data_IF_008419873057
#
_entry.id   IF_008419873057
#
_cell.length_a   1.000
_cell.length_b   1.000
_cell.length_c   1.000
_cell.angle_alpha   90.00
_cell.angle_beta   90.00
_cell.angle_gamma   90.00
#
_symmetry.space_group_name_H-M   'P 1'
#
loop_
_entity.id
_entity.type
_entity.pdbx_description
1 polymer ?
#
# COMPACT_ATOMS: atom_id res chain seq x y z
N UNK A 1 22.18 -27.77 9.69
CA UNK A 1 21.50 -29.05 9.96
C UNK A 1 20.46 -28.99 9.52
N UNK A 2 19.83 -29.99 8.34
CA UNK A 2 18.37 -30.12 7.94
C UNK A 2 18.44 -31.27 8.74
N UNK A 3 17.16 -31.91 9.58
CA UNK A 3 17.39 -33.54 9.67
C UNK A 3 16.13 -33.92 9.21
N UNK A 4 16.45 -34.81 8.79
CA UNK A 4 15.68 -36.07 7.95
C UNK A 4 15.59 -37.49 8.58
N UNK A 5 14.73 -38.37 8.27
CA UNK A 5 14.57 -39.89 8.65
C UNK A 5 14.99 -39.82 7.32
N UNK A 6 15.70 -41.27 7.05
CA UNK A 6 16.30 -41.74 6.04
C UNK A 6 16.26 -43.28 5.86
N UNK A 7 15.28 -44.54 4.98
CA UNK A 7 15.37 -45.50 5.35
C UNK A 7 17.17 -46.26 5.38
N UNK A 8 16.56 -47.30 6.00
CA UNK A 8 17.74 -48.23 6.32
C UNK A 8 18.17 -48.88 4.92
N UNK A 9 19.43 -48.96 4.10
CA UNK A 9 19.74 -49.13 2.99
C UNK A 9 18.76 -48.44 1.78
N UNK A 10 18.19 -47.94 2.07
CA UNK A 10 16.94 -47.26 1.05
C UNK A 10 15.80 -47.40 0.74
N UNK A 11 15.09 -48.62 2.16
CA UNK A 11 14.27 -49.59 2.26
C UNK A 11 13.60 -49.38 3.56
N UNK A 12 12.68 -48.61 3.94
CA UNK A 12 11.61 -48.19 5.24
C UNK A 12 11.36 -49.29 5.85
N UNK A 13 11.14 -50.64 5.36
CA UNK A 13 11.06 -51.78 5.97
C UNK A 13 12.05 -52.63 6.92
N UNK A 14 13.51 -52.11 6.44
CA UNK A 14 14.22 -52.45 7.24
C UNK A 14 14.72 -51.25 8.12
N UNK A 15 13.78 -50.45 8.78
CA UNK A 15 14.00 -49.67 9.69
C UNK A 15 14.51 -48.06 9.30
N UNK A 16 14.47 -47.24 9.78
CA UNK A 16 15.18 -46.06 9.60
C UNK A 16 16.09 -45.58 10.35
N UNK A 17 17.02 -44.24 10.10
CA UNK A 17 17.78 -43.61 10.74
C UNK A 17 17.41 -42.43 10.91
N UNK A 18 17.98 -41.30 11.71
CA UNK A 18 17.95 -39.82 11.62
C UNK A 18 19.29 -39.56 11.03
N UNK A 19 19.75 -38.80 9.87
CA UNK A 19 20.51 -38.30 8.93
C UNK A 19 20.63 -36.62 9.20
N UNK A 20 21.60 -36.43 9.81
CA UNK A 20 22.25 -34.47 9.67
C UNK A 20 22.67 -34.40 8.76
N UNK A 21 22.06 -33.60 8.05
CA UNK A 21 22.68 -32.59 6.13
C UNK A 21 23.25 -31.40 6.82
N UNK A 22 24.53 -31.27 6.34
CA UNK A 22 25.01 -29.99 6.57
C UNK A 22 24.32 -29.27 4.83
N UNK A 23 23.97 -27.73 5.23
CA UNK A 23 22.79 -27.23 4.38
C UNK A 23 23.42 -25.77 4.46
N UNK A 24 23.69 -24.77 3.73
CA UNK A 24 23.81 -23.64 3.67
C UNK A 24 22.48 -22.49 4.46
N UNK A 25 22.89 -21.85 5.31
CA UNK A 25 21.77 -20.87 5.90
C UNK A 25 22.76 -19.88 5.99
N UNK A 26 21.21 -19.04 6.03
CA UNK A 26 21.83 -17.35 6.34
C UNK A 26 22.01 -17.40 7.55
N UNK A 27 23.14 -16.78 7.56
CA UNK A 27 24.12 -16.45 9.51
C UNK A 27 22.54 -15.40 9.99
N UNK A 28 22.30 -16.20 11.26
CA UNK A 28 21.79 -15.58 12.52
C UNK A 28 22.45 -14.71 13.35
N UNK A 29 22.19 -13.79 13.78
CA UNK A 29 22.49 -12.86 14.72
C UNK A 29 21.02 -12.78 15.96
N UNK A 30 21.78 -13.16 17.08
CA UNK A 30 20.54 -13.36 18.19
C UNK A 30 21.17 -11.98 19.03
N UNK A 31 19.84 -11.05 18.70
CA UNK A 31 19.53 -10.00 19.35
C UNK A 31 19.44 -10.46 20.54
N UNK A 32 19.64 -9.72 21.90
CA UNK A 32 18.93 -9.73 23.05
C UNK A 32 17.74 -8.49 22.95
N UNK A 33 16.64 -8.97 23.87
CA UNK A 33 15.12 -8.22 23.98
C UNK A 33 15.90 -6.87 24.84
N UNK A 34 15.12 -6.16 24.05
CA UNK A 34 15.78 -4.51 24.48
C UNK A 34 14.78 -3.99 25.05
N UNK A 35 13.64 -4.52 25.90
CA UNK A 35 12.66 -3.91 26.35
C UNK A 35 11.67 -2.33 25.82
N UNK A 36 11.36 -2.82 24.30
CA UNK A 36 10.31 -1.63 23.67
C UNK A 36 9.15 -2.22 24.13
N UNK A 37 8.49 -1.47 24.07
CA UNK A 37 6.47 -1.64 24.21
C UNK A 37 6.36 -1.56 22.92
N UNK A 38 5.48 -1.94 22.24
CA UNK A 38 4.34 -1.29 21.11
C UNK A 38 2.89 -0.67 21.81
N UNK A 39 2.83 0.19 21.43
CA UNK A 39 1.68 1.02 22.28
C UNK A 39 0.61 0.62 21.29
N UNK A 40 -0.36 0.31 21.48
CA UNK A 40 -1.76 0.24 20.63
C UNK A 40 -2.61 1.51 20.79
N UNK A 41 -2.82 2.41 20.30
CA UNK A 41 -3.96 3.30 20.18
C UNK A 41 -5.02 2.60 19.62
N UNK A 42 -6.43 3.68 19.75
CA UNK A 42 -7.12 2.85 18.34
C UNK A 42 -8.21 4.60 18.74
N UNK A 43 -9.05 5.11 17.52
CA UNK A 43 -10.16 5.87 17.63
C UNK A 43 -11.17 5.03 16.66
N UNK A 44 -12.27 5.58 17.08
CA UNK A 44 -13.69 5.36 16.35
C UNK A 44 -13.72 5.79 15.30
N UNK A 45 -13.48 5.44 14.11
CA UNK A 45 -13.57 6.11 12.70
C UNK A 45 -15.13 6.88 12.10
N UNK A 46 -15.79 5.47 12.44
CA UNK A 46 -17.48 5.03 12.11
C UNK A 46 -18.59 4.56 13.23
N UNK A 47 -19.25 4.08 12.91
CA UNK A 47 -20.07 2.74 13.53
C UNK A 47 -19.64 1.52 12.98
N UNK A 48 -18.88 1.53 11.93
CA UNK A 48 -18.30 -0.14 10.84
C UNK A 48 -16.97 -0.52 10.94
N UNK A 49 -16.20 0.53 11.81
CA UNK A 49 -14.66 0.40 11.47
C UNK A 49 -13.97 1.29 12.98
N UNK A 50 -12.95 0.32 13.22
CA UNK A 50 -12.13 0.80 14.47
C UNK A 50 -10.29 1.31 13.68
N UNK A 51 -9.89 2.26 13.95
CA UNK A 51 -8.72 2.62 13.58
C UNK A 51 -7.72 2.49 14.53
N UNK A 52 -6.63 1.49 14.22
CA UNK A 52 -6.26 0.90 15.04
C UNK A 52 -4.59 1.62 15.03
N UNK A 53 -3.87 1.94 16.11
CA UNK A 53 -2.29 2.49 15.55
C UNK A 53 -1.32 1.92 16.90
N UNK A 54 -0.35 1.52 15.94
CA UNK A 54 0.90 0.97 16.52
C UNK A 54 1.96 1.53 16.77
N UNK A 55 2.93 2.30 17.86
CA UNK A 55 4.07 2.51 17.90
C UNK A 55 4.91 1.95 18.70
N UNK A 56 6.39 1.64 18.30
CA UNK A 56 7.35 1.20 19.33
C UNK A 56 7.47 2.63 20.03
N UNK A 57 7.76 2.12 21.40
CA UNK A 57 8.10 3.36 22.32
C UNK A 57 9.30 4.01 22.39
N UNK A 58 10.67 3.35 21.31
CA UNK A 58 11.45 3.59 21.09
C UNK A 58 11.43 4.97 20.48
N UNK A 59 12.48 5.93 20.98
CA UNK A 59 12.39 7.44 20.48
C UNK A 59 14.02 7.39 19.69
N UNK A 60 14.19 7.39 18.17
CA UNK A 60 15.70 7.38 17.46
C UNK A 60 16.10 8.70 17.30
N UNK A 61 17.48 8.80 18.15
CA UNK A 61 18.46 9.92 17.87
C UNK A 61 19.10 9.72 16.90
N UNK A 62 18.46 11.27 15.79
CA UNK A 62 19.28 10.79 14.53
C UNK A 62 20.63 10.82 14.03
N UNK A 63 20.99 11.46 15.24
CA UNK A 63 22.68 11.70 15.30
C UNK A 63 23.35 10.63 16.65
N UNK A 64 22.74 9.36 16.59
CA UNK A 64 23.21 8.89 17.20
C UNK A 64 24.37 7.70 16.24
N UNK A 65 25.40 7.34 16.21
CA UNK A 65 26.44 6.49 16.17
C UNK A 65 25.61 5.08 16.00
N UNK A 66 24.35 4.62 16.79
CA UNK A 66 23.76 3.60 16.65
C UNK A 66 22.40 3.55 15.52
N UNK A 67 21.63 4.76 15.09
CA UNK A 67 20.86 5.40 14.86
C UNK A 67 20.35 3.89 13.81
N UNK A 68 21.08 3.54 12.74
CA UNK A 68 20.91 2.93 12.17
C UNK A 68 20.30 1.25 12.15
N UNK A 69 21.18 0.95 13.45
CA UNK A 69 20.91 -0.23 14.29
C UNK A 69 19.36 -0.38 14.93
N UNK A 70 19.13 0.71 15.58
CA UNK A 70 18.19 0.82 16.57
C UNK A 70 17.13 0.79 15.42
N UNK A 71 17.14 1.55 14.19
CA UNK A 71 16.16 1.76 13.13
C UNK A 71 15.89 0.22 12.85
N UNK A 72 16.72 -0.53 12.51
CA UNK A 72 16.52 -1.67 11.32
C UNK A 72 16.22 -2.78 12.20
N UNK A 73 15.91 -2.69 13.37
CA UNK A 73 15.57 -3.36 14.97
C UNK A 73 14.10 -2.77 14.56
N UNK A 74 14.02 -1.90 15.17
CA UNK A 74 12.26 -1.04 15.39
C UNK A 74 11.74 -1.60 13.96
N UNK A 75 11.82 -1.46 13.04
CA UNK A 75 11.27 -1.61 11.97
C UNK A 75 11.16 -2.93 11.94
N UNK A 76 11.76 -4.37 11.83
CA UNK A 76 11.96 -5.36 12.39
C UNK A 76 10.93 -5.95 13.24
N UNK A 77 10.79 -5.48 14.27
CA UNK A 77 9.98 -5.42 15.34
C UNK A 77 8.10 -5.33 15.31
N UNK A 78 8.31 -3.92 14.52
CA UNK A 78 7.09 -3.79 14.06
C UNK A 78 6.60 -5.08 12.75
N UNK A 79 7.98 -5.01 11.74
CA UNK A 79 7.15 -5.73 10.50
C UNK A 79 6.96 -7.09 10.80
N UNK A 80 7.70 -7.77 12.03
CA UNK A 80 7.12 -9.27 12.12
C UNK A 80 6.08 -9.11 12.97
N UNK A 81 5.46 -7.91 13.79
CA UNK A 81 4.22 -8.05 14.90
C UNK A 81 2.90 -7.83 13.74
N UNK A 82 2.51 -6.90 12.57
CA UNK A 82 1.95 -5.78 11.88
C UNK A 82 1.92 -6.19 10.38
N UNK A 83 3.35 -6.72 9.64
CA UNK A 83 3.32 -6.51 8.50
C UNK A 83 3.60 -5.47 7.45
N UNK A 84 3.42 -4.44 8.17
CA UNK A 84 3.88 -2.83 7.74
C UNK A 84 3.93 -2.09 8.34
N UNK A 85 5.43 -1.56 8.76
CA UNK A 85 5.59 -0.37 9.47
C UNK A 85 6.48 1.09 8.56
N UNK A 86 6.63 2.11 9.45
CA UNK A 86 7.25 3.33 8.77
C UNK A 86 7.62 3.94 9.96
N UNK A 87 8.11 5.31 9.48
CA UNK A 87 9.53 6.45 10.46
C UNK A 87 8.17 7.44 9.93
N UNK A 88 8.51 7.85 11.24
CA UNK A 88 7.48 9.67 11.60
C UNK A 88 8.36 10.38 12.91
N UNK A 89 8.18 11.61 12.79
CA UNK A 89 8.31 12.46 13.88
C UNK A 89 8.25 11.97 15.26
N UNK A 90 8.94 11.89 15.73
CA UNK A 90 8.75 11.25 17.30
C UNK A 90 7.56 12.60 18.07
N UNK A 91 7.71 13.97 18.00
CA UNK A 91 6.88 15.01 18.20
C UNK A 91 5.51 15.26 18.06
N UNK A 92 5.63 14.17 16.89
CA UNK A 92 3.91 14.63 15.96
C UNK A 92 3.02 13.62 16.84
N UNK A 93 1.90 13.92 17.34
CA UNK A 93 0.67 13.39 18.04
C UNK A 93 0.36 12.11 16.92
N UNK A 94 -0.05 11.56 18.33
CA UNK A 94 -0.57 9.71 17.35
C UNK A 94 -1.77 9.51 17.15
N UNK A 95 -2.52 10.72 17.47
CA UNK A 95 -3.74 11.36 17.00
C UNK A 95 -3.78 11.79 15.31
N UNK A 96 -2.90 12.55 15.24
CA UNK A 96 -2.49 13.45 13.99
C UNK A 96 -2.07 12.64 13.10
N UNK A 97 -1.43 11.10 13.22
CA UNK A 97 -1.12 10.00 12.37
C UNK A 97 -1.72 9.41 12.14
N UNK A 98 -3.39 8.72 13.37
CA UNK A 98 -4.05 8.50 12.78
C UNK A 98 -5.22 9.14 12.38
N UNK A 99 -5.26 10.55 12.21
CA UNK A 99 -5.68 11.18 10.63
C UNK A 99 -5.50 11.59 9.66
N UNK A 100 -4.15 10.59 9.10
CA UNK A 100 -3.48 10.62 7.84
C UNK A 100 -3.67 9.21 7.38
N UNK A 101 -4.18 8.46 8.33
CA UNK A 101 -4.77 6.72 7.96
C UNK A 101 -6.80 7.56 7.36
N UNK A 102 -7.07 8.10 7.54
CA UNK A 102 -8.46 8.32 7.54
C UNK A 102 -8.39 8.91 5.78
N UNK A 103 -8.45 8.03 4.62
CA UNK A 103 -8.55 8.16 3.43
C UNK A 103 -9.75 9.38 3.34
N UNK A 104 -9.97 10.40 3.21
CA UNK A 104 -10.73 11.41 2.28
C UNK A 104 -10.56 12.02 1.19
N UNK A 105 -11.41 11.85 0.55
CA UNK A 105 -11.66 12.32 -1.27
C UNK A 105 -12.34 13.88 -1.06
N UNK A 106 -11.50 15.23 -1.58
CA UNK A 106 -11.99 15.70 -2.56
C UNK A 106 -12.64 16.03 -3.83
N UNK A 107 -13.78 16.27 -4.32
CA UNK A 107 -14.15 15.98 -5.28
C UNK A 107 -15.06 17.50 -6.13
N UNK A 108 -13.99 17.75 -7.11
CA UNK A 108 -14.32 18.39 -7.83
C UNK A 108 -14.78 19.01 -9.17
N UNK A 109 -15.26 19.96 -9.73
CA UNK A 109 -15.51 19.63 -11.56
C UNK A 109 -13.96 19.39 -12.04
N UNK A 110 -14.29 18.96 -13.39
CA UNK A 110 -12.53 18.30 -14.00
C UNK A 110 -12.23 19.98 -14.06
N UNK A 111 -11.06 19.99 -13.15
CA UNK A 111 -10.00 21.42 -13.70
C UNK A 111 -9.44 21.28 -14.99
N UNK A 112 -8.70 22.50 -14.76
CA UNK A 112 -7.18 22.66 -15.65
C UNK A 112 -6.51 21.53 -15.71
N UNK A 113 -5.45 20.78 -16.40
CA UNK A 113 -4.59 20.45 -16.50
C UNK A 113 -3.37 20.82 -15.64
N UNK A 114 -2.91 22.21 -15.58
CA UNK A 114 -2.18 22.91 -15.02
C UNK A 114 -2.63 22.46 -13.64
N UNK A 115 -3.93 22.96 -12.29
CA UNK A 115 -4.26 22.90 -11.10
C UNK A 115 -3.87 21.89 -10.86
N UNK A 116 -5.06 20.29 -11.77
CA UNK A 116 -4.73 19.09 -11.13
C UNK A 116 -3.41 18.88 -10.83
N UNK A 117 -2.64 18.92 -12.08
CA UNK A 117 -0.96 18.39 -12.37
C UNK A 117 -0.17 19.24 -11.15
N UNK A 118 -0.30 20.65 -10.29
CA UNK A 118 0.21 21.09 -9.52
C UNK A 118 -0.53 21.17 -8.26
N UNK A 119 -1.75 20.14 -7.97
CA UNK A 119 -1.94 19.88 -6.80
C UNK A 119 -1.10 18.29 -6.51
N UNK A 120 -0.83 17.53 -7.56
CA UNK A 120 -0.27 15.81 -7.34
C UNK A 120 1.31 16.62 -6.86
N UNK A 121 1.70 17.53 -7.57
CA UNK A 121 3.35 17.74 -7.51
C UNK A 121 3.42 18.80 -6.45
N UNK A 122 2.32 19.03 -5.43
CA UNK A 122 2.54 20.27 -4.85
C UNK A 122 3.89 19.46 -3.56
N UNK A 123 5.36 20.45 -3.41
CA UNK A 123 5.76 19.86 -2.43
C UNK A 123 6.75 18.79 -2.98
N UNK A 124 7.08 18.50 -3.92
CA UNK A 124 7.57 17.28 -4.60
C UNK A 124 8.93 17.75 -5.42
N UNK A 125 10.03 17.12 -4.96
CA UNK A 125 10.80 17.64 -6.18
C UNK A 125 10.75 15.96 -7.27
N UNK A 126 10.05 16.26 -8.85
CA UNK A 126 9.58 15.38 -9.33
C UNK A 126 11.10 15.25 -10.74
N UNK A 127 11.19 14.49 -11.14
CA UNK A 127 11.70 14.18 -12.76
C UNK A 127 11.31 14.81 -13.68
N UNK A 128 11.84 14.51 -15.17
CA UNK A 128 10.68 15.06 -16.13
C UNK A 128 10.35 13.95 -16.65
N UNK A 129 10.92 12.85 -16.09
CA UNK A 129 10.10 11.63 -16.71
C UNK A 129 9.29 11.04 -16.30
N UNK A 130 8.91 11.41 -14.84
CA UNK A 130 7.80 11.45 -13.78
C UNK A 130 6.67 12.19 -14.13
N UNK A 131 7.04 13.72 -14.97
CA UNK A 131 6.08 14.75 -15.38
C UNK A 131 5.60 13.90 -16.72
N UNK A 132 6.04 13.48 -17.55
CA UNK A 132 6.03 13.43 -18.32
C UNK A 132 5.07 11.80 -18.50
N UNK A 133 5.27 11.34 -18.16
CA UNK A 133 4.53 9.77 -17.23
C UNK A 133 3.02 10.23 -16.59
N UNK A 134 3.38 11.32 -15.99
CA UNK A 134 1.79 11.68 -14.89
C UNK A 134 1.25 12.67 -15.90
N UNK A 135 1.69 13.65 -16.73
CA UNK A 135 0.89 13.47 -17.91
C UNK A 135 0.04 13.07 -19.18
N UNK A 136 0.61 12.14 -19.20
CA UNK A 136 0.41 10.53 -20.52
C UNK A 136 -0.86 10.53 -19.57
N UNK A 137 -0.88 10.01 -18.56
CA UNK A 137 -1.82 9.10 -17.69
C UNK A 137 -3.17 10.30 -17.52
N UNK A 138 -2.68 11.44 -17.46
CA UNK A 138 -3.94 12.91 -17.30
C UNK A 138 -4.39 12.50 -18.08
N UNK A 139 -3.58 12.88 -19.40
CA UNK A 139 -4.41 13.01 -20.79
C UNK A 139 -5.29 11.73 -20.91
N UNK A 140 -5.33 10.94 -20.71
CA UNK A 140 -5.88 9.29 -20.96
C UNK A 140 -7.05 9.27 -19.83
N UNK A 141 -6.79 10.09 -18.71
CA UNK A 141 -7.75 10.46 -17.78
C UNK A 141 -8.66 11.06 -18.21
N UNK A 142 -8.71 12.10 -18.60
CA UNK A 142 -9.53 12.92 -19.11
C UNK A 142 -10.38 12.58 -20.53
N UNK A 143 -9.45 11.76 -21.15
CA UNK A 143 -10.08 11.26 -22.27
C UNK A 143 -11.41 10.23 -22.12
N UNK A 144 -12.14 9.91 -20.81
CA UNK A 144 -12.58 9.15 -20.11
C UNK A 144 -14.04 9.95 -19.77
N UNK A 145 -14.06 11.48 -20.68
CA UNK A 145 -14.44 12.37 -19.92
C UNK A 145 -15.15 12.32 -18.46
N UNK A 146 -14.91 12.55 -17.43
CA UNK A 146 -15.82 12.21 -16.17
C UNK A 146 -16.05 13.46 -15.77
N UNK A 147 -17.45 13.39 -14.82
CA UNK A 147 -18.06 14.16 -14.46
C UNK A 147 -17.28 15.45 -13.55
N UNK A 148 -16.74 14.29 -12.53
CA UNK A 148 -16.14 15.02 -11.40
C UNK A 148 -14.78 14.65 -11.38
N UNK A 149 -13.61 15.31 -10.93
CA UNK A 149 -12.27 14.50 -10.35
C UNK A 149 -12.41 14.37 -8.85
N UNK A 150 -11.67 13.13 -8.12
CA UNK A 150 -11.30 12.70 -7.15
C UNK A 150 -10.75 12.90 -6.77
N UNK A 151 -9.78 13.67 -5.21
CA UNK A 151 -8.40 13.67 -5.37
C UNK A 151 -8.21 13.38 -3.83
N UNK A 152 -7.37 12.49 -3.47
CA UNK A 152 -6.75 12.15 -2.05
C UNK A 152 -6.40 13.07 -1.11
N UNK A 153 -6.86 13.60 -0.17
CA UNK A 153 -6.35 14.28 1.10
C UNK A 153 -4.65 13.55 1.71
N UNK A 154 -3.67 14.30 1.84
CA UNK A 154 -3.04 14.38 2.73
C UNK A 154 -1.78 13.13 1.79
N UNK A 155 -2.15 12.03 2.75
CA UNK A 155 -1.30 10.83 2.13
C UNK A 155 -1.40 9.78 0.94
N UNK A 156 -2.41 9.73 0.83
CA UNK A 156 -3.18 9.67 -0.86
C UNK A 156 -3.69 10.69 -1.97
N UNK A 157 -2.06 12.11 -1.87
CA UNK A 157 -2.50 12.89 -2.57
C UNK A 157 -1.70 12.53 -4.24
N UNK A 158 -1.25 11.44 -3.56
CA UNK A 158 -0.97 10.77 -5.48
C UNK A 158 -2.00 9.80 -5.93
N UNK A 159 -3.12 10.06 -5.66
CA UNK A 159 -3.97 9.37 -6.04
C UNK A 159 -5.54 10.24 -7.03
N UNK A 160 -5.62 10.30 -8.15
CA UNK A 160 -6.41 10.70 -9.09
C UNK A 160 -7.58 9.80 -9.04
N UNK A 161 -8.96 10.09 -9.18
CA UNK A 161 -10.10 9.24 -9.81
C UNK A 161 -11.00 10.38 -10.67
N UNK A 162 -11.25 10.00 -11.13
CA UNK A 162 -11.95 10.12 -12.71
C UNK A 162 -13.51 9.39 -12.54
N UNK A 163 -14.50 10.18 -11.91
CA UNK A 163 -15.65 10.19 -11.35
C UNK A 163 -16.78 10.06 -13.19
N UNK A 164 -16.86 9.33 -13.32
CA UNK A 164 -17.34 9.32 -14.96
C UNK A 164 -19.29 8.82 -14.27
N UNK A 165 -19.47 8.39 -13.68
CA UNK A 165 -21.31 7.95 -13.08
C UNK A 165 -20.62 7.93 -11.33
N UNK A 166 -22.21 7.91 -10.88
CA UNK A 166 -22.16 7.96 -8.98
C UNK A 166 -21.53 6.81 -8.72
N UNK A 167 -21.66 6.05 -9.54
CA UNK A 167 -21.21 4.58 -9.35
C UNK A 167 -20.11 3.90 -9.64
N UNK A 168 -19.03 4.54 -10.36
CA UNK A 168 -18.45 4.35 -11.27
C UNK A 168 -17.45 5.44 -11.22
N UNK A 169 -16.18 4.85 -10.63
CA UNK A 169 -14.81 5.83 -10.30
C UNK A 169 -13.51 4.97 -10.73
N UNK A 170 -12.88 5.58 -11.91
CA UNK A 170 -11.19 4.85 -12.50
C UNK A 170 -10.65 5.80 -11.15
N UNK A 171 -9.69 5.10 -10.67
CA UNK A 171 -8.65 5.60 -9.63
C UNK A 171 -7.41 4.97 -10.60
N UNK A 172 -6.49 6.19 -10.67
CA UNK A 172 -4.57 5.99 -10.55
C UNK A 172 -4.12 6.18 -9.34
N UNK A 173 -2.82 5.61 -9.23
CA UNK A 173 -1.88 6.40 -9.04
C UNK A 173 -0.89 6.96 -9.61
N UNK A 174 -0.73 8.13 -9.53
CA UNK A 174 0.58 8.98 -10.96
C UNK A 174 2.04 8.14 -10.23
N UNK A 175 2.40 7.97 -9.06
CA UNK A 175 3.81 7.86 -8.68
C UNK A 175 4.16 6.67 -8.54
N UNK A 176 3.19 5.53 -8.61
CA UNK A 176 2.99 4.28 -8.09
C UNK A 176 3.23 3.57 -9.34
N UNK A 177 3.83 1.85 -9.19
CA UNK A 177 4.04 1.62 -10.54
C UNK A 177 2.75 0.19 -10.67
N UNK A 178 2.46 0.48 -12.06
CA UNK A 178 1.69 -0.38 -12.64
C UNK A 178 0.35 -1.11 -13.00
N UNK A 179 -0.66 0.06 -11.84
CA UNK A 179 -1.98 -0.59 -12.49
C UNK A 179 -3.04 0.57 -11.87
N UNK A 180 -4.09 0.87 -13.30
CA UNK A 180 -5.34 1.58 -12.76
C UNK A 180 -6.56 0.52 -12.52
N UNK A 181 -7.22 1.03 -11.68
CA UNK A 181 -8.45 0.65 -10.66
C UNK A 181 -9.82 1.31 -11.04
N UNK A 182 -10.96 0.39 -11.74
CA UNK A 182 -11.84 0.63 -12.04
C UNK A 182 -12.93 0.26 -10.30
N UNK A 183 -13.66 1.07 -9.95
CA UNK A 183 -14.20 0.82 -8.68
C UNK A 183 -15.95 0.98 -9.02
N UNK A 184 -16.27 0.03 -8.92
CA UNK A 184 -18.16 0.52 -9.14
C UNK A 184 -18.70 0.33 -7.49
N UNK A 185 -19.74 0.62 -7.37
CA UNK A 185 -20.99 0.86 -6.65
C UNK A 185 -20.50 1.73 -5.57
N UNK A 186 -19.96 0.98 -3.98
CA UNK A 186 -19.53 1.00 -3.17
C UNK A 186 -18.00 1.62 -2.98
N UNK A 187 -17.50 2.50 -4.23
CA UNK A 187 -16.28 2.94 -4.72
C UNK A 187 -15.31 3.69 -3.23
N UNK A 188 -16.11 4.32 -2.42
CA UNK A 188 -15.33 4.62 -1.23
C UNK A 188 -15.06 4.52 -0.49
N UNK A 189 -15.52 3.17 -0.36
CA UNK A 189 -15.37 2.10 0.73
C UNK A 189 -14.31 1.33 -0.24
N UNK A 190 -14.33 0.83 -1.39
CA UNK A 190 -13.44 0.27 -1.61
C UNK A 190 -12.00 0.81 -1.82
N UNK A 191 -11.94 2.19 -1.95
CA UNK A 191 -11.27 2.70 -2.36
C UNK A 191 -9.78 3.28 -0.78
N UNK A 192 -10.95 2.91 0.01
CA UNK A 192 -9.96 2.77 1.30
C UNK A 192 -9.17 1.79 1.65
N UNK A 193 -9.44 0.60 1.34
CA UNK A 193 -8.89 -0.76 1.27
C UNK A 193 -7.30 -0.90 1.09
N UNK A 194 -6.81 -1.30 1.46
CA UNK A 194 -5.06 -1.46 1.27
C UNK A 194 -4.98 -2.02 -0.26
N UNK A 195 -3.65 -2.57 -0.83
CA UNK A 195 -3.44 -3.14 -1.90
C UNK A 195 -3.32 -4.17 -1.62
N UNK A 196 -2.78 -4.96 -0.72
CA UNK A 196 -3.27 -6.27 0.14
C UNK A 196 -4.52 -7.03 0.26
N UNK A 197 -5.63 -6.00 1.02
CA UNK A 197 -6.84 -6.47 0.80
C UNK A 197 -7.69 -5.91 -0.12
N UNK A 198 -7.40 -5.45 -1.04
CA UNK A 198 -8.05 -5.84 -2.42
C UNK A 198 -7.77 -6.84 -2.97
N UNK A 199 -6.35 -7.29 -2.74
CA UNK A 199 -5.86 -8.96 -3.74
C UNK A 199 -6.02 -9.89 -3.07
N UNK A 200 -6.63 -9.78 -1.55
CA UNK A 200 -7.16 -11.03 -0.60
C UNK A 200 -8.48 -11.33 -1.06
N UNK A 201 -9.26 -10.54 -2.07
CA UNK A 201 -10.44 -10.85 -2.72
C UNK A 201 -11.46 -10.25 -1.36
N UNK A 202 -11.19 -9.51 -0.51
CA UNK A 202 -12.09 -9.21 0.91
C UNK A 202 -12.88 -7.38 0.19
N UNK A 203 -12.18 -6.94 -1.69
CA UNK A 203 -12.90 -6.57 -1.86
C UNK A 203 -14.06 -6.79 -3.00
N UNK A 204 -14.28 -8.33 -2.95
CA UNK A 204 -15.44 -9.13 -3.94
C UNK A 204 -15.11 -8.85 -5.05
N UNK A 205 -16.19 -8.48 -6.04
CA UNK A 205 -16.15 -8.92 -7.79
C UNK A 205 -16.35 -6.69 -7.66
N UNK A 206 -16.10 -6.07 -6.91
CA UNK A 206 -17.10 -4.83 -7.21
C UNK A 206 -15.32 -3.87 -7.65
N UNK A 207 -14.60 -4.44 -8.49
CA UNK A 207 -13.34 -3.41 -9.01
C UNK A 207 -12.66 -4.58 -9.39
N UNK A 208 -12.33 -3.93 -10.44
CA UNK A 208 -11.39 -4.20 -11.63
C UNK A 208 -9.84 -3.64 -11.44
N UNK A 209 -8.50 -4.32 -12.02
CA UNK A 209 -7.32 -3.95 -11.78
C UNK A 209 -6.40 -4.47 -12.86
N UNK A 210 -6.46 -3.49 -13.80
CA UNK A 210 -6.02 -3.46 -15.40
C UNK A 210 -4.48 -3.04 -14.51
N UNK A 211 -3.14 -4.01 -15.38
CA UNK A 211 -1.71 -3.46 -15.29
C UNK A 211 -1.72 -2.31 -16.79
N UNK A 212 -0.62 -1.55 -16.51
CA UNK A 212 -0.41 -0.30 -17.39
C UNK A 212 0.86 -1.26 -17.87
N UNK A 213 0.38 -2.10 -19.29
CA UNK A 213 0.85 -2.81 -19.57
C UNK A 213 0.40 -3.42 -20.98
N UNK A 214 1.35 -3.35 -22.22
CA UNK A 214 0.52 -3.45 -23.69
C UNK A 214 -0.76 -2.31 -23.90
N UNK A 215 -1.74 -2.83 -24.37
CA UNK A 215 -3.10 -2.30 -24.61
C UNK A 215 -3.73 -1.97 -23.78
N UNK A 216 -3.29 -1.75 -21.98
CA UNK A 216 -4.16 -1.42 -20.93
C UNK A 216 -5.57 -0.71 -21.28
N UNK A 217 -4.71 0.77 -21.91
CA UNK A 217 -5.75 2.39 -22.47
C UNK A 217 -7.60 1.66 -22.71
N UNK A 218 -7.23 0.40 -23.82
CA UNK A 218 -8.07 -0.10 -24.15
C UNK A 218 -9.13 -1.05 -23.71
N UNK A 219 -8.75 -1.98 -22.61
CA UNK A 219 -8.92 -2.69 -21.79
C UNK A 219 -9.95 -1.84 -20.62
N UNK A 220 -9.42 -0.66 -20.09
CA UNK A 220 -9.85 0.19 -19.30
C UNK A 220 -11.11 0.81 -20.18
N UNK A 221 -11.11 1.35 -21.31
CA UNK A 221 -11.99 1.59 -22.20
C UNK A 221 -13.42 0.85 -22.48
N UNK A 222 -13.07 -0.53 -22.52
CA UNK A 222 -14.01 -1.66 -22.84
C UNK A 222 -14.64 -2.06 -21.16
N UNK A 223 -14.17 -1.82 -19.94
CA UNK A 223 -14.75 -1.98 -18.56
C UNK A 223 -15.31 -0.60 -18.43
N UNK A 224 -14.76 -0.03 -18.52
CA UNK A 224 -15.63 1.43 -18.28
C UNK A 224 -16.70 1.80 -18.94
N UNK A 225 -16.84 0.89 -20.53
CA UNK A 225 -17.92 1.23 -21.61
C UNK A 225 -19.36 0.11 -20.80
N UNK A 226 -18.72 -1.16 -20.52
CA UNK A 226 -19.34 -2.13 -19.88
C UNK A 226 -20.05 -2.03 -18.09
N UNK A 227 -19.34 -1.05 -17.79
CA UNK A 227 -19.96 -0.42 -16.19
C UNK A 227 -20.95 1.12 -16.43
N UNK A 228 -20.53 1.06 -17.88
CA UNK A 228 -21.93 2.47 -18.01
C UNK A 228 -23.37 2.38 -18.44
N UNK A 229 -23.45 0.78 -18.77
CA UNK A 229 -25.22 0.47 -18.90
C UNK A 229 -25.58 -0.05 -18.35
#
# INVERSE_FOLDING_TARGET
LLIRTFPNWGDSSNGTHTVRLPHDKYPRDIIPPKLIAIEINHKKSSDSYFIFNFRATRILEKNSNKFDDELLFDLNLLQENLGKCGVENADKPISTYADTLIVSWDIFPPGSKEEILARIFKGKNITDDKKAVAENRYEFFMSLEPKKIVTGNSTFSNYIGAMLEDDLVVFENIEYGNAIYILYDDWDEISKLSRIDLLSGRAGSNFDRIIHSGNWKEEVRKKVATGRL
#
